data_IF_696465535082
#
_entry.id   IF_696465535082
#
_cell.length_a   1.000
_cell.length_b   1.000
_cell.length_c   1.000
_cell.angle_alpha   90.00
_cell.angle_beta   90.00
_cell.angle_gamma   90.00
#
_symmetry.space_group_name_H-M   'P 1'
#
loop_
_entity.id
_entity.type
_entity.pdbx_description
1 polymer ?
#
# COMPACT_ATOMS: atom_id res chain seq x y z
N UNK A 1 21.62 30.53 -51.38
CA UNK A 1 21.85 29.22 -52.03
C UNK A 1 21.85 28.02 -51.04
N UNK A 2 20.46 27.08 -51.19
CA UNK A 2 20.00 26.29 -50.93
C UNK A 2 20.92 24.87 -51.01
N UNK A 3 20.96 24.12 -50.10
CA UNK A 3 21.04 23.01 -50.26
C UNK A 3 20.65 21.94 -48.59
N UNK A 4 19.53 21.38 -48.80
CA UNK A 4 19.08 20.32 -48.49
C UNK A 4 19.83 19.45 -48.39
N UNK A 5 20.08 18.21 -47.48
CA UNK A 5 20.01 16.34 -47.34
C UNK A 5 20.07 16.24 -46.04
N UNK A 6 18.97 14.73 -45.88
CA UNK A 6 18.37 14.28 -44.48
C UNK A 6 19.42 12.80 -44.38
N UNK A 7 18.93 12.04 -43.17
CA UNK A 7 19.70 11.14 -42.64
C UNK A 7 20.04 9.32 -43.26
N UNK A 8 20.90 8.96 -43.15
CA UNK A 8 20.99 7.23 -43.13
C UNK A 8 20.20 6.93 -41.89
N UNK A 9 19.48 6.47 -41.97
CA UNK A 9 19.32 4.72 -41.04
C UNK A 9 20.01 3.76 -41.03
N UNK A 10 20.48 2.65 -40.16
CA UNK A 10 21.03 1.72 -40.40
C UNK A 10 20.14 0.77 -39.47
N UNK A 11 19.66 -0.11 -39.81
CA UNK A 11 19.02 -1.49 -39.77
C UNK A 11 19.82 -2.68 -39.71
N UNK A 12 20.29 -3.39 -38.21
CA UNK A 12 20.94 -4.87 -38.15
C UNK A 12 19.79 -5.82 -37.72
N UNK A 13 19.74 -6.57 -38.76
CA UNK A 13 18.77 -7.42 -38.34
C UNK A 13 20.20 -9.08 -38.59
N UNK A 14 19.85 -9.81 -37.45
CA UNK A 14 20.74 -10.88 -37.33
C UNK A 14 19.93 -12.27 -36.82
N UNK A 15 19.30 -13.30 -37.75
CA UNK A 15 18.51 -14.15 -37.42
C UNK A 15 19.18 -15.46 -36.91
N UNK A 16 18.68 -16.33 -36.24
CA UNK A 16 19.00 -17.91 -36.27
C UNK A 16 17.97 -18.58 -34.96
N UNK A 17 16.99 -19.37 -35.25
CA UNK A 17 17.05 -20.71 -35.69
C UNK A 17 16.60 -21.49 -34.38
N UNK A 18 15.79 -22.27 -34.04
CA UNK A 18 15.25 -23.53 -33.41
C UNK A 18 13.86 -23.29 -33.40
N UNK A 19 13.37 -24.20 -34.07
CA UNK A 19 11.90 -25.01 -33.92
C UNK A 19 12.37 -26.47 -33.40
N UNK A 20 11.69 -26.86 -32.72
CA UNK A 20 11.44 -28.68 -32.42
C UNK A 20 9.92 -28.76 -31.56
N UNK A 21 9.10 -29.06 -32.14
CA UNK A 21 7.65 -29.58 -31.49
C UNK A 21 8.25 -31.56 -31.87
N UNK A 22 7.68 -32.19 -30.69
CA UNK A 22 7.69 -33.43 -30.97
C UNK A 22 6.68 -33.92 -30.40
N UNK A 23 5.71 -34.95 -30.76
CA UNK A 23 4.14 -35.33 -29.99
C UNK A 23 4.16 -36.74 -29.54
N UNK A 24 3.36 -37.18 -28.96
CA UNK A 24 2.54 -38.09 -28.54
C UNK A 24 3.61 -39.12 -28.60
N UNK A 25 2.70 -40.10 -26.99
CA UNK A 25 2.55 -41.48 -27.05
C UNK A 25 3.14 -41.91 -25.88
N UNK A 26 2.45 -42.79 -24.86
CA UNK A 26 1.93 -44.25 -24.97
C UNK A 26 1.23 -44.63 -23.20
N UNK A 27 0.44 -45.33 -23.13
CA UNK A 27 0.00 -45.76 -21.88
C UNK A 27 1.28 -46.64 -20.99
N UNK A 28 1.33 -46.54 -19.63
CA UNK A 28 1.49 -47.94 -19.01
C UNK A 28 0.56 -47.71 -17.81
N UNK A 29 -0.22 -48.96 -16.85
CA UNK A 29 -1.13 -49.18 -15.81
C UNK A 29 -0.09 -49.68 -14.89
N UNK A 30 -0.10 -50.22 -13.53
CA UNK A 30 -0.24 -50.75 -12.59
C UNK A 30 -0.01 -50.43 -11.31
N UNK A 31 -1.02 -50.41 -10.28
CA UNK A 31 -1.22 -50.73 -9.16
C UNK A 31 0.29 -50.56 -7.68
N UNK A 32 -0.97 -49.92 -6.25
CA UNK A 32 -0.01 -50.31 -5.54
C UNK A 32 -0.95 -48.65 -4.52
N UNK A 33 -1.75 -49.07 -3.82
CA UNK A 33 -2.56 -47.74 -2.57
C UNK A 33 -0.94 -47.68 -1.57
N UNK A 34 -0.88 -46.42 -0.37
CA UNK A 34 -2.29 -46.44 0.39
C UNK A 34 -2.17 -45.12 0.63
N UNK A 35 -3.62 -44.52 0.28
CA UNK A 35 -4.57 -43.10 1.09
C UNK A 35 -3.74 -42.37 1.79
N UNK A 36 -3.32 -41.37 0.75
CA UNK A 36 -2.95 -40.39 1.40
C UNK A 36 -3.79 -39.24 1.98
N UNK A 37 -4.52 -39.22 3.60
CA UNK A 37 -4.82 -38.68 4.41
C UNK A 37 -4.98 -37.29 3.90
N UNK A 38 -6.37 -37.31 3.28
CA UNK A 38 -6.68 -35.65 2.86
C UNK A 38 -6.60 -34.95 4.51
N UNK A 39 -5.48 -34.06 4.11
CA UNK A 39 -4.89 -33.35 4.09
C UNK A 39 -6.18 -31.97 4.39
N UNK A 40 -6.93 -31.64 5.56
CA UNK A 40 -8.13 -30.48 5.08
C UNK A 40 -6.68 -29.50 5.10
N UNK A 41 -7.05 -29.43 3.31
CA UNK A 41 -6.83 -27.66 2.76
C UNK A 41 -7.67 -27.23 2.80
N UNK A 42 -7.46 -26.36 4.11
CA UNK A 42 -8.18 -25.20 4.77
C UNK A 42 -7.69 -24.32 3.19
N UNK A 43 -8.37 -24.61 2.41
CA UNK A 43 -8.39 -23.44 1.20
C UNK A 43 -8.85 -22.59 1.26
N UNK A 44 -7.86 -21.68 1.31
CA UNK A 44 -7.28 -20.17 1.69
C UNK A 44 -8.50 -19.41 0.36
N UNK A 45 -9.78 -19.56 0.88
CA UNK A 45 -10.85 -18.71 -0.03
C UNK A 45 -10.61 -17.45 0.29
N UNK A 46 -10.26 -16.94 -0.46
CA UNK A 46 -10.11 -15.34 -0.69
C UNK A 46 -11.09 -14.64 -0.10
N UNK A 47 -10.91 -14.31 0.88
CA UNK A 47 -12.18 -13.63 1.60
C UNK A 47 -12.50 -12.51 1.01
N UNK A 48 -12.93 -12.16 0.54
CA UNK A 48 -13.86 -10.70 -0.74
C UNK A 48 -13.52 -9.82 0.22
N UNK A 49 -12.64 -8.65 -0.42
CA UNK A 49 -12.19 -7.54 0.62
C UNK A 49 -13.07 -6.95 1.30
N UNK A 50 -13.31 -6.60 2.68
CA UNK A 50 -14.36 -6.06 3.73
C UNK A 50 -13.88 -4.69 3.39
N UNK A 51 -14.98 -4.31 3.34
CA UNK A 51 -15.05 -2.62 3.07
C UNK A 51 -15.02 -2.43 4.66
N UNK A 52 -13.94 -1.04 5.06
CA UNK A 52 -14.23 -0.52 6.47
C UNK A 52 -15.26 -0.13 6.68
N UNK A 53 -15.52 -0.27 8.01
CA UNK A 53 -16.76 0.30 8.70
C UNK A 53 -17.05 1.54 8.60
N UNK A 54 -18.18 2.51 8.68
CA UNK A 54 -18.59 3.76 8.95
C UNK A 54 -17.63 4.72 9.48
N UNK A 55 -17.75 4.28 10.83
CA UNK A 55 -16.83 4.95 12.01
C UNK A 55 -15.23 5.14 11.62
N UNK A 56 -14.82 4.14 11.31
CA UNK A 56 -13.64 3.81 10.41
C UNK A 56 -13.40 4.75 9.47
N UNK A 57 -14.24 5.25 9.03
CA UNK A 57 -13.89 6.11 7.40
C UNK A 57 -13.96 7.26 8.29
N UNK A 58 -15.33 7.76 9.37
CA UNK A 58 -15.14 8.98 9.73
C UNK A 58 -14.25 9.28 10.75
N UNK A 59 -13.18 8.07 11.75
CA UNK A 59 -12.03 8.51 12.11
C UNK A 59 -10.94 8.89 11.29
N UNK A 60 -11.14 8.16 10.32
CA UNK A 60 -9.64 8.30 9.62
C UNK A 60 -9.65 9.96 8.40
N UNK A 61 -10.76 10.47 8.56
CA UNK A 61 -11.28 11.35 7.50
C UNK A 61 -10.95 12.80 8.76
N UNK A 62 -11.61 12.58 10.10
CA UNK A 62 -11.26 13.84 10.42
C UNK A 62 -9.75 13.35 11.40
N UNK A 63 -8.81 12.47 11.44
CA UNK A 63 -8.12 12.68 12.03
C UNK A 63 -6.96 13.62 10.37
N UNK A 64 -7.61 13.46 9.33
CA UNK A 64 -6.68 13.82 8.14
C UNK A 64 -7.44 15.78 8.30
N UNK A 65 -8.59 15.65 8.83
CA UNK A 65 -9.29 16.99 9.15
C UNK A 65 -8.64 17.77 9.91
N UNK A 66 -7.99 17.54 11.16
CA UNK A 66 -7.21 17.82 12.36
C UNK A 66 -5.87 18.22 11.76
N UNK A 67 -5.47 17.48 10.91
CA UNK A 67 -3.90 17.60 10.52
C UNK A 67 -4.18 19.00 9.35
N UNK A 68 -5.34 18.68 8.71
CA UNK A 68 -5.42 20.14 7.33
C UNK A 68 -5.55 21.50 8.43
N UNK A 69 -6.52 21.46 9.15
CA UNK A 69 -6.78 22.50 10.79
C UNK A 69 -5.01 22.76 11.16
N UNK A 70 -4.51 21.81 11.62
CA UNK A 70 -3.27 22.33 12.40
C UNK A 70 -2.26 22.72 11.03
N UNK A 71 -2.25 22.95 9.63
CA UNK A 71 -1.82 23.53 8.55
C UNK A 71 -2.08 24.86 8.37
N UNK A 72 -3.43 24.79 8.52
CA UNK A 72 -4.02 26.08 7.76
C UNK A 72 -3.81 27.02 9.29
N UNK A 73 -3.98 26.67 10.90
CA UNK A 73 -3.28 27.73 11.52
C UNK A 73 -2.01 28.08 11.34
N UNK A 74 -1.01 27.04 11.51
CA UNK A 74 0.75 27.36 11.33
C UNK A 74 0.45 28.29 9.85
N UNK A 75 0.12 28.21 8.63
CA UNK A 75 -0.31 28.73 7.57
C UNK A 75 -0.49 30.68 7.90
N UNK A 76 -2.34 30.72 8.61
CA UNK A 76 -2.46 31.75 9.22
C UNK A 76 -1.90 33.02 10.24
N UNK A 77 -0.55 32.41 10.75
CA UNK A 77 -0.38 32.82 11.65
C UNK A 77 0.83 33.53 11.49
N UNK A 78 1.33 33.45 9.76
CA UNK A 78 2.54 34.31 9.06
C UNK A 78 3.61 33.17 9.17
N UNK A 79 3.47 32.18 10.21
CA UNK A 79 4.63 31.30 10.28
C UNK A 79 5.17 30.23 8.55
N UNK A 80 5.31 30.95 7.53
CA UNK A 80 5.72 30.39 6.16
C UNK A 80 7.13 30.12 6.68
N UNK A 81 7.63 28.62 6.96
CA UNK A 81 8.90 28.24 6.40
C UNK A 81 9.49 28.30 4.63
N UNK A 82 10.59 28.51 4.72
CA UNK A 82 10.91 28.59 3.34
C UNK A 82 10.93 27.53 2.39
N UNK A 83 10.54 27.63 1.24
CA UNK A 83 9.56 26.42 0.83
C UNK A 83 10.98 25.91 0.25
N UNK A 84 11.02 24.55 0.33
CA UNK A 84 12.01 23.85 -0.10
C UNK A 84 11.52 22.82 -1.65
N UNK A 85 12.74 23.64 -2.30
CA UNK A 85 12.36 23.20 -3.79
C UNK A 85 13.77 22.71 -4.26
N UNK A 86 14.04 21.29 -4.69
CA UNK A 86 14.77 20.19 -5.08
C UNK A 86 14.70 20.39 -6.75
N UNK A 87 16.32 20.69 -6.91
CA UNK A 87 16.66 21.13 -8.95
C UNK A 87 16.51 19.72 -9.43
N UNK A 88 15.83 19.07 -8.95
CA UNK A 88 15.45 17.50 -9.67
C UNK A 88 14.57 16.81 -9.06
N UNK A 89 13.36 16.53 -10.04
CA UNK A 89 12.05 15.38 -9.95
C UNK A 89 12.44 14.04 -9.30
N UNK A 90 13.59 13.61 -9.65
CA UNK A 90 14.46 12.58 -9.04
C UNK A 90 14.32 13.00 -7.14
N UNK A 91 14.69 13.79 -7.12
CA UNK A 91 15.31 14.28 -6.00
C UNK A 91 13.50 14.27 -4.68
N UNK A 92 12.87 15.14 -5.41
CA UNK A 92 11.28 14.90 -4.37
C UNK A 92 10.77 13.31 -4.73
N UNK A 93 11.07 13.16 -5.56
CA UNK A 93 10.27 11.53 -5.22
C UNK A 93 10.57 10.73 -4.09
N UNK A 94 12.44 10.94 -4.28
CA UNK A 94 12.87 10.19 -3.12
C UNK A 94 12.73 10.36 -1.43
N UNK A 95 12.54 12.22 -1.65
CA UNK A 95 12.33 12.68 -0.43
C UNK A 95 10.89 12.21 -0.19
N UNK A 96 10.12 12.26 -0.65
CA UNK A 96 8.66 12.07 -0.63
C UNK A 96 8.86 9.76 0.09
N UNK A 97 9.43 9.11 -0.69
CA UNK A 97 10.09 7.94 -0.39
C UNK A 97 10.20 7.59 1.09
N UNK A 98 11.70 8.50 0.99
CA UNK A 98 12.04 8.57 2.93
C UNK A 98 11.19 9.28 3.61
N UNK A 99 10.56 10.08 3.25
CA UNK A 99 9.32 11.07 4.35
C UNK A 99 8.27 9.84 4.92
N UNK A 100 7.70 8.67 3.45
CA UNK A 100 6.65 7.95 4.21
C UNK A 100 7.27 6.67 4.93
N UNK A 101 8.76 6.18 4.65
CA UNK A 101 9.26 5.60 5.43
C UNK A 101 9.49 5.88 6.84
N UNK A 102 9.72 7.18 7.16
CA UNK A 102 10.37 7.81 8.22
C UNK A 102 8.80 8.01 9.04
N UNK A 103 7.63 8.23 8.58
CA UNK A 103 6.36 8.15 9.08
C UNK A 103 5.75 6.69 9.50
N UNK A 104 6.22 5.75 8.62
CA UNK A 104 5.81 3.86 8.91
C UNK A 104 6.18 3.98 10.66
N UNK A 105 7.77 4.55 10.75
CA UNK A 105 8.08 4.37 11.75
C UNK A 105 8.05 5.32 12.71
N UNK A 106 6.89 6.38 12.86
CA UNK A 106 6.43 6.96 13.20
C UNK A 106 5.48 6.80 14.49
N UNK A 107 4.50 6.11 13.37
CA UNK A 107 3.14 5.55 13.29
C UNK A 107 3.17 4.05 14.22
N UNK A 108 3.68 3.41 13.83
CA UNK A 108 4.56 2.27 14.83
C UNK A 108 4.31 1.77 16.26
N UNK A 109 4.73 2.96 17.11
CA UNK A 109 4.05 2.79 17.87
C UNK A 109 2.14 3.10 18.57
N UNK A 110 1.86 3.90 17.75
CA UNK A 110 0.66 4.46 17.59
C UNK A 110 -0.74 3.22 16.96
N UNK A 111 0.21 2.02 16.67
CA UNK A 111 -0.36 1.04 16.11
C UNK A 111 -1.15 -0.23 17.52
N UNK A 112 -0.78 0.12 18.42
CA UNK A 112 -1.21 -0.38 19.44
C UNK A 112 -2.63 0.39 19.77
N UNK A 113 -3.14 0.99 19.89
CA UNK A 113 -4.43 2.14 20.02
C UNK A 113 -4.95 1.79 18.33
N UNK A 114 -4.48 1.20 17.57
CA UNK A 114 -5.74 0.91 16.49
C UNK A 114 -6.74 -0.13 16.94
N UNK A 115 -7.91 -0.02 16.29
CA UNK A 115 -9.08 -1.15 16.37
C UNK A 115 -8.22 -1.98 15.80
N UNK A 116 -9.23 -3.02 16.59
CA UNK A 116 -9.33 -4.70 15.70
C UNK A 116 -8.25 -5.53 16.30
N UNK A 117 -7.46 -5.33 17.65
CA UNK A 117 -7.02 -6.22 18.38
C UNK A 117 -7.76 -7.53 19.02
N UNK A 118 -8.68 -7.21 19.40
CA UNK A 118 -9.54 -8.05 20.13
C UNK A 118 -10.66 -8.96 19.21
N UNK A 119 -11.07 -8.51 17.70
CA UNK A 119 -11.60 -9.56 16.86
C UNK A 119 -10.13 -10.01 16.21
N UNK A 120 -9.51 -10.35 16.19
CA UNK A 120 -8.21 -10.95 15.84
C UNK A 120 -8.18 -11.97 17.26
N UNK A 121 -7.27 -11.71 18.28
CA UNK A 121 -7.52 -12.47 19.59
C UNK A 121 -8.69 -13.55 19.45
N UNK A 122 -10.02 -12.83 19.25
CA UNK A 122 -11.35 -14.02 19.04
C UNK A 122 -11.09 -14.93 18.18
N UNK A 123 -10.94 -14.39 16.46
CA UNK A 123 -10.80 -15.45 15.61
C UNK A 123 -9.71 -16.40 15.84
N UNK A 124 -8.72 -15.92 16.52
CA UNK A 124 -7.48 -17.03 16.80
C UNK A 124 -8.46 -17.81 17.94
N UNK A 125 -8.84 -17.40 18.58
CA UNK A 125 -9.64 -18.51 19.63
C UNK A 125 -10.58 -19.47 18.81
N UNK A 126 -11.33 -18.71 17.77
CA UNK A 126 -12.49 -19.70 16.98
C UNK A 126 -11.69 -20.78 15.94
N UNK A 127 -10.71 -20.45 15.52
CA UNK A 127 -10.19 -21.12 14.79
C UNK A 127 -9.33 -22.15 15.52
N UNK A 128 -8.49 -22.20 16.41
CA UNK A 128 -7.96 -22.96 17.45
C UNK A 128 -9.11 -24.27 18.17
N UNK A 129 -10.29 -23.23 18.64
CA UNK A 129 -11.55 -24.33 19.00
C UNK A 129 -12.13 -24.80 17.72
N UNK A 130 -12.02 -24.49 16.59
CA UNK A 130 -12.68 -25.26 15.14
C UNK A 130 -11.35 -26.32 15.08
N UNK A 131 -10.29 -26.17 15.43
CA UNK A 131 -8.95 -27.06 15.11
C UNK A 131 -8.74 -28.73 15.41
N UNK A 132 -8.92 -27.73 17.38
CA UNK A 132 -9.39 -28.94 18.18
C UNK A 132 -10.77 -29.58 18.56
N UNK A 133 -12.01 -29.17 18.23
CA UNK A 133 -13.13 -29.93 18.41
C UNK A 133 -14.03 -29.85 17.07
N UNK A 134 -14.31 -31.19 16.95
CA UNK A 134 -15.63 -31.33 15.71
C UNK A 134 -16.50 -30.67 15.49
N UNK A 135 -17.10 -30.14 16.55
CA UNK A 135 -18.16 -29.42 16.76
C UNK A 135 -18.60 -27.78 16.49
N UNK A 136 -17.54 -27.35 16.10
CA UNK A 136 -17.38 -25.80 15.53
C UNK A 136 -17.86 -25.77 14.12
N UNK A 137 -19.33 -24.89 14.07
CA UNK A 137 -20.03 -25.07 12.63
C UNK A 137 -18.66 -24.06 11.29
N UNK A 138 -18.93 -24.52 10.51
CA UNK A 138 -17.94 -23.50 9.25
C UNK A 138 -18.86 -22.36 9.32
N UNK A 139 -20.15 -21.88 9.50
CA UNK A 139 -20.33 -20.63 9.50
C UNK A 139 -19.68 -20.05 10.54
N UNK A 140 -19.36 -20.55 11.94
CA UNK A 140 -18.68 -19.49 12.87
C UNK A 140 -17.38 -19.57 12.71
N UNK A 141 -16.42 -20.11 11.60
CA UNK A 141 -15.58 -19.94 11.38
C UNK A 141 -15.56 -18.59 10.13
N UNK A 142 -16.22 -18.95 9.03
CA UNK A 142 -16.20 -17.43 8.60
C UNK A 142 -16.97 -16.71 8.67
N UNK A 143 -17.74 -16.43 10.04
CA UNK A 143 -18.28 -14.58 10.94
C UNK A 143 -16.81 -14.49 11.38
N UNK A 144 -16.18 -15.59 11.80
CA UNK A 144 -14.97 -15.30 12.85
C UNK A 144 -13.92 -14.32 11.43
N UNK A 145 -13.55 -15.02 10.80
CA UNK A 145 -12.78 -14.47 9.19
C UNK A 145 -13.40 -13.24 8.97
N UNK A 146 -14.71 -12.82 8.40
CA UNK A 146 -15.30 -11.90 8.03
C UNK A 146 -14.57 -10.37 8.86
N UNK A 147 -15.34 -11.02 10.80
CA UNK A 147 -14.84 -9.64 11.39
C UNK A 147 -13.48 -9.46 11.62
N UNK A 148 -12.65 -10.59 11.15
CA UNK A 148 -10.72 -9.82 11.00
C UNK A 148 -10.39 -9.34 9.99
N UNK A 149 -11.16 -9.30 8.77
CA UNK A 149 -11.00 -9.07 7.40
C UNK A 149 -11.62 -7.41 7.82
N UNK A 150 -12.98 -6.88 8.05
CA UNK A 150 -13.52 -6.06 8.70
C UNK A 150 -12.59 -5.14 9.54
N UNK A 151 -12.17 -5.59 10.24
CA UNK A 151 -11.08 -5.23 11.43
C UNK A 151 -10.01 -5.07 10.86
N UNK A 152 -9.32 -5.53 10.21
CA UNK A 152 -7.87 -5.15 9.29
C UNK A 152 -8.14 -3.68 8.26
N UNK A 153 -9.37 -3.53 7.81
CA UNK A 153 -9.86 -2.61 6.96
C UNK A 153 -10.10 -1.58 7.45
N UNK A 154 -10.99 -1.42 8.50
CA UNK A 154 -10.79 -0.33 9.79
C UNK A 154 -9.37 0.35 10.29
N UNK A 155 -8.58 -1.02 10.49
CA UNK A 155 -7.07 -0.45 10.92
C UNK A 155 -6.62 0.64 9.72
N UNK A 156 -6.57 -0.19 8.14
CA UNK A 156 -5.50 0.36 7.81
C UNK A 156 -6.12 1.27 6.81
N UNK A 157 -7.67 1.99 6.85
CA UNK A 157 -8.17 3.10 6.96
C UNK A 157 -7.78 4.39 7.97
N UNK A 158 -7.69 3.85 9.18
CA UNK A 158 -7.40 4.61 10.44
C UNK A 158 -6.43 5.03 10.32
N UNK A 159 -5.46 4.12 9.67
CA UNK A 159 -3.72 4.37 9.75
C UNK A 159 -3.53 5.42 9.07
N UNK A 160 -4.13 4.83 7.38
CA UNK A 160 -3.76 6.32 6.48
C UNK A 160 -4.22 7.48 6.81
N UNK A 161 -5.51 7.77 7.27
CA UNK A 161 -5.90 8.64 7.94
C UNK A 161 -5.13 9.66 8.72
N UNK A 162 -4.69 8.62 10.07
CA UNK A 162 -3.63 9.23 10.67
C UNK A 162 -1.95 9.78 10.46
N UNK A 163 -1.64 8.80 9.47
CA UNK A 163 -0.37 8.34 7.99
C UNK A 163 -0.62 10.21 7.25
N UNK A 164 -1.60 10.30 6.83
CA UNK A 164 -1.99 11.90 5.84
C UNK A 164 -2.05 12.87 6.95
N UNK A 165 -2.85 13.13 8.17
CA UNK A 165 -2.72 14.20 8.58
C UNK A 165 -1.28 14.61 9.35
N UNK A 166 -0.73 13.49 9.98
CA UNK A 166 0.75 13.71 10.58
C UNK A 166 1.41 14.27 9.47
N UNK A 167 1.65 13.64 7.99
CA UNK A 167 2.47 14.21 7.25
C UNK A 167 2.09 15.95 6.50
N UNK A 168 0.69 15.86 6.81
CA UNK A 168 0.23 16.97 6.46
C UNK A 168 0.83 18.11 7.37
N UNK A 169 0.75 17.89 8.63
CA UNK A 169 1.19 18.68 9.76
C UNK A 169 2.83 19.25 9.21
N UNK A 170 3.37 17.87 9.45
CA UNK A 170 4.94 18.31 8.89
C UNK A 170 5.57 18.90 7.62
N UNK A 171 4.92 18.91 6.60
CA UNK A 171 4.91 19.49 5.02
C UNK A 171 5.09 20.85 5.64
N UNK A 172 3.63 21.08 6.40
CA UNK A 172 3.02 22.65 6.80
C UNK A 172 4.15 23.42 7.60
N UNK A 173 4.98 22.27 8.25
CA UNK A 173 6.00 23.18 9.34
C UNK A 173 7.38 23.22 8.49
N UNK A 174 7.64 22.30 7.38
CA UNK A 174 8.93 22.11 6.96
C UNK A 174 9.25 22.82 5.25
N UNK A 175 7.94 23.21 5.24
CA UNK A 175 8.19 23.86 4.02
C UNK A 175 7.71 23.00 2.95
N UNK A 176 8.02 21.92 2.71
CA UNK A 176 8.04 20.81 1.55
C UNK A 176 6.37 20.72 1.20
N UNK A 177 6.46 20.96 -0.07
CA UNK A 177 5.31 21.00 -0.74
C UNK A 177 5.29 20.52 -2.19
N UNK A 178 4.56 19.24 -2.41
CA UNK A 178 5.04 18.71 -3.89
C UNK A 178 4.43 19.04 -4.97
N UNK A 179 3.31 20.48 -4.92
CA UNK A 179 2.87 20.31 -5.62
C UNK A 179 3.65 22.09 -6.61
N UNK A 180 3.66 22.74 -5.18
CA UNK A 180 5.16 23.74 -5.62
C UNK A 180 6.25 23.11 -5.90
N UNK A 181 6.93 22.11 -5.49
CA UNK A 181 7.98 21.37 -5.78
C UNK A 181 8.22 21.05 -7.72
N UNK A 182 7.00 20.81 -8.48
CA UNK A 182 6.77 20.47 -9.24
C UNK A 182 6.54 21.55 -10.07
N UNK A 183 5.39 22.57 -9.79
CA UNK A 183 5.11 23.59 -10.67
C UNK A 183 5.87 24.98 -10.85
N UNK A 184 7.05 24.85 -9.76
CA UNK A 184 7.96 25.48 -9.53
C UNK A 184 7.48 27.24 -9.10
N UNK A 185 8.76 28.20 -9.00
CA UNK A 185 8.68 29.09 -8.00
C UNK A 185 7.88 30.45 -8.33
N UNK A 186 7.00 30.55 -9.72
CA UNK A 186 6.17 31.49 -9.80
C UNK A 186 4.94 30.38 -9.79
N UNK A 187 4.63 29.49 -9.32
CA UNK A 187 3.46 29.34 -9.27
C UNK A 187 2.45 29.70 -7.99
N UNK A 188 1.31 30.30 -7.81
CA UNK A 188 0.34 30.87 -6.89
C UNK A 188 -1.19 30.27 -6.80
N UNK A 189 -1.00 28.99 -7.80
CA UNK A 189 -2.34 28.92 -8.14
C UNK A 189 -3.21 28.21 -7.14
N UNK A 190 -2.59 27.60 -5.88
CA UNK A 190 -3.17 27.68 -4.50
C UNK A 190 -2.74 27.74 -3.60
N UNK A 191 -3.63 27.53 -2.57
CA UNK A 191 -2.40 28.16 -1.14
C UNK A 191 -1.78 26.86 -0.69
N UNK A 192 -0.91 27.76 0.34
CA UNK A 192 -0.10 26.55 0.81
C UNK A 192 -0.66 25.78 1.49
N UNK A 193 -1.56 26.16 2.51
CA UNK A 193 -2.50 24.65 3.45
C UNK A 193 -2.81 23.58 2.18
N UNK A 194 -3.53 24.04 1.53
CA UNK A 194 -3.99 23.31 0.68
C UNK A 194 -2.93 21.93 -0.14
N UNK A 195 -1.76 22.44 -0.56
CA UNK A 195 -0.45 21.81 -1.26
C UNK A 195 0.08 21.17 0.19
N UNK A 196 0.10 21.34 0.88
CA UNK A 196 -0.06 20.33 2.30
C UNK A 196 -0.60 19.34 2.87
N UNK A 197 -2.05 19.51 2.30
CA UNK A 197 -3.16 18.76 2.39
C UNK A 197 -3.16 17.58 1.47
N UNK A 198 -2.60 18.39 0.18
CA UNK A 198 -2.14 17.29 -1.08
C UNK A 198 -1.05 16.45 -0.88
N UNK A 199 -0.31 16.81 -0.59
CA UNK A 199 1.08 16.25 0.11
C UNK A 199 1.77 15.36 0.71
N UNK A 200 0.30 15.28 2.15
CA UNK A 200 0.00 14.43 3.27
C UNK A 200 -0.85 13.50 2.28
N UNK A 201 -1.78 13.66 1.75
CA UNK A 201 -2.71 12.52 1.10
C UNK A 201 -1.74 11.63 0.29
N UNK A 202 -0.74 12.06 -0.84
CA UNK A 202 0.08 11.11 -1.19
C UNK A 202 0.76 10.55 -0.62
N UNK A 203 1.25 10.90 0.81
CA UNK A 203 2.69 10.33 1.21
C UNK A 203 2.01 9.51 2.17
N UNK A 204 0.60 9.70 2.75
CA UNK A 204 -0.15 8.44 3.19
C UNK A 204 -0.55 7.11 2.40
N UNK A 205 -1.09 7.79 0.98
CA UNK A 205 -1.08 6.59 0.06
C UNK A 205 0.22 5.95 -0.22
N UNK A 206 1.22 6.51 -0.02
CA UNK A 206 2.32 6.05 -0.50
C UNK A 206 2.66 4.77 0.54
N UNK A 207 1.96 4.61 1.93
CA UNK A 207 2.63 3.79 3.06
C UNK A 207 2.18 2.10 2.33
N UNK A 208 0.96 1.88 1.75
CA UNK A 208 0.75 0.64 1.06
C UNK A 208 1.55 -0.09 0.05
N UNK A 209 1.73 0.59 -1.10
CA UNK A 209 3.09 0.21 -1.66
C UNK A 209 4.64 -0.28 -1.16
N UNK A 210 5.09 0.43 -0.16
CA UNK A 210 6.10 -0.08 0.68
C UNK A 210 5.88 -1.73 1.41
N UNK A 211 5.01 -2.00 2.20
CA UNK A 211 4.09 -2.79 2.46
C UNK A 211 4.79 -4.25 1.77
N UNK A 212 3.58 -3.80 0.52
CA UNK A 212 3.86 -4.42 -0.62
C UNK A 212 5.54 -5.09 -0.89
N UNK A 213 5.61 -3.97 -1.62
CA UNK A 213 7.60 -4.47 -1.32
C UNK A 213 8.20 -5.05 -0.48
N UNK A 214 8.10 -4.74 0.65
CA UNK A 214 9.00 -5.37 1.80
C UNK A 214 8.22 -7.22 1.53
N UNK A 215 6.74 -6.84 2.10
CA UNK A 215 6.42 -8.21 1.55
C UNK A 215 6.90 -9.23 1.19
N UNK A 216 6.71 -8.88 -0.74
CA UNK A 216 7.48 -9.84 -2.03
C UNK A 216 8.97 -9.88 -1.72
N UNK A 217 9.65 -8.94 -1.15
CA UNK A 217 11.28 -8.88 -0.78
C UNK A 217 11.52 -10.31 -0.06
N UNK A 218 10.56 -9.91 1.55
CA UNK A 218 10.89 -11.56 2.42
C UNK A 218 10.28 -12.70 2.07
N UNK A 219 9.14 -12.79 0.96
CA UNK A 219 8.46 -14.24 0.38
C UNK A 219 9.26 -14.17 -0.86
N UNK A 220 10.54 -13.68 -1.01
CA UNK A 220 10.95 -14.56 -2.30
C UNK A 220 10.20 -14.90 -3.80
N UNK A 221 10.80 -14.83 -4.84
CA UNK A 221 10.08 -15.25 -5.83
C UNK A 221 9.63 -16.16 -6.10
N UNK A 222 8.27 -17.11 -6.01
CA UNK A 222 7.83 -18.13 -6.25
C UNK A 222 8.97 -19.17 -6.79
N UNK A 223 8.94 -20.08 -6.12
CA UNK A 223 10.00 -21.13 -6.89
C UNK A 223 9.80 -21.20 -8.35
N UNK A 224 10.08 -21.40 -9.42
CA UNK A 224 9.77 -21.47 -10.98
C UNK A 224 9.77 -23.13 -11.47
#
# INVERSE_FOLDING_TARGET
MSETSDPATTQGRAAASGVNANAAGSDTLSEGDPQSTADPTVTGEAVASQQAGPGAVVAAFGLLAAGGFVAWTVWSSGANPAKIEPSDTTAVFLTLLVFAAALERLVEPFSRWLPGRRDEAASERTLAAATNRADVSTEAVAAARTAVARARANRTIVAWGLASGLATVASSATGFYVLHAVAGPDWNGLAVWIDAIITGVMIGSGTKPLHDLISRAQNGPPSA
#
